data_IF_102347047508
#
_entry.id   IF_102347047508
#
_cell.length_a   1.000
_cell.length_b   1.000
_cell.length_c   1.000
_cell.angle_alpha   90.00
_cell.angle_beta   90.00
_cell.angle_gamma   90.00
#
_symmetry.space_group_name_H-M   'P 1'
#
loop_
_entity.id
_entity.type
_entity.pdbx_description
1 polymer ?
#
# COMPACT_ATOMS: atom_id res chain seq x y z
N UNK A 1 -1.95 5.16 7.72
CA UNK A 1 -1.63 3.39 8.12
C UNK A 1 -2.29 2.66 6.89
N UNK A 2 -1.27 1.23 6.56
CA UNK A 2 -1.81 0.71 5.89
C UNK A 2 -2.19 -0.68 7.08
N UNK A 3 -3.40 -1.44 6.79
CA UNK A 3 -4.24 -1.86 7.91
C UNK A 3 -4.03 -3.19 7.27
N UNK A 4 -3.55 -4.47 7.37
CA UNK A 4 -3.79 -5.45 6.99
C UNK A 4 -4.61 -6.81 8.08
N UNK A 5 -5.52 -7.82 7.33
CA UNK A 5 -6.65 -8.75 8.24
C UNK A 5 -7.04 -9.72 7.51
N UNK A 6 -6.41 -10.81 8.64
CA UNK A 6 -6.91 -12.45 7.80
C UNK A 6 -7.98 -12.99 7.96
N UNK A 7 -8.84 -12.35 8.20
CA UNK A 7 -10.74 -11.70 8.20
C UNK A 7 -11.22 -11.98 6.86
N UNK A 8 -11.97 -13.00 6.19
CA UNK A 8 -12.39 -12.75 4.92
C UNK A 8 -13.27 -11.32 4.74
N UNK A 9 -12.91 -10.42 3.51
CA UNK A 9 -13.94 -9.28 3.24
C UNK A 9 -15.24 -9.66 2.97
N UNK A 10 -16.03 -8.83 3.26
CA UNK A 10 -17.57 -8.81 3.11
C UNK A 10 -17.79 -8.14 1.98
N UNK A 11 -17.06 -7.44 0.98
CA UNK A 11 -16.74 -6.47 0.16
C UNK A 11 -15.86 -6.48 -0.73
N UNK A 12 -16.17 -6.37 -2.41
CA UNK A 12 -15.56 -6.47 -3.53
C UNK A 12 -15.34 -5.09 -3.80
N UNK A 13 -13.52 -4.84 -4.17
CA UNK A 13 -13.79 -3.31 -4.60
C UNK A 13 -14.20 -3.19 -5.73
N UNK A 14 -14.07 -3.97 -6.76
CA UNK A 14 -15.09 -3.75 -7.86
C UNK A 14 -16.54 -3.90 -8.07
N UNK A 15 -16.99 -3.61 -6.97
CA UNK A 15 -18.39 -3.56 -6.75
C UNK A 15 -18.80 -1.93 -6.39
N UNK A 16 -17.74 -1.65 -5.71
CA UNK A 16 -18.07 0.20 -4.98
C UNK A 16 -17.71 1.30 -5.99
N UNK A 17 -18.55 2.37 -6.16
CA UNK A 17 -18.96 3.04 -7.36
C UNK A 17 -17.86 4.10 -7.77
N UNK A 18 -17.16 4.40 -6.58
CA UNK A 18 -16.30 5.29 -6.78
C UNK A 18 -14.57 5.02 -6.89
N UNK A 19 -14.41 4.60 -7.69
CA UNK A 19 -13.03 3.66 -7.62
C UNK A 19 -12.05 4.20 -8.15
N UNK A 20 -10.78 5.04 -7.74
CA UNK A 20 -9.45 5.70 -8.09
C UNK A 20 -8.60 4.61 -8.85
N UNK A 21 -7.84 4.59 -9.99
CA UNK A 21 -6.99 3.68 -10.35
C UNK A 21 -5.63 4.67 -10.44
N UNK A 22 -4.72 3.90 -10.50
CA UNK A 22 -3.40 4.37 -10.64
C UNK A 22 -2.58 2.66 -11.17
N UNK A 23 -1.58 4.08 -12.09
CA UNK A 23 -0.07 2.28 -11.90
C UNK A 23 0.95 3.10 -11.34
N UNK A 24 1.66 2.06 -10.83
CA UNK A 24 2.76 2.51 -10.53
C UNK A 24 4.30 1.69 -10.93
N UNK A 25 5.62 2.22 -11.03
CA UNK A 25 6.74 1.20 -11.85
C UNK A 25 7.84 1.43 -10.88
N UNK A 26 8.36 0.26 -9.80
CA UNK A 26 9.01 0.54 -9.50
C UNK A 26 10.41 -0.69 -9.64
N UNK A 27 11.45 -0.18 -8.85
CA UNK A 27 12.52 -1.35 -9.44
C UNK A 27 13.20 -1.61 -7.74
N UNK A 28 13.58 -2.54 -7.92
CA UNK A 28 14.06 -3.03 -6.43
C UNK A 28 15.72 -3.87 -6.95
N UNK A 29 16.26 -2.66 -6.29
CA UNK A 29 18.12 -2.95 -6.12
C UNK A 29 18.86 -3.17 -5.18
N UNK A 30 19.75 -3.68 -4.85
CA UNK A 30 20.64 -3.94 -3.88
C UNK A 30 21.13 -2.61 -3.16
N UNK A 31 21.03 -1.11 -3.35
CA UNK A 31 20.93 -0.09 -3.46
C UNK A 31 19.79 0.46 -2.91
N UNK A 32 18.46 0.00 -2.94
CA UNK A 32 17.22 0.26 -2.41
C UNK A 32 16.29 0.25 -3.43
N UNK A 33 14.77 1.18 -3.20
CA UNK A 33 13.70 0.92 -3.98
C UNK A 33 13.70 2.14 -4.66
N UNK A 34 13.22 2.27 -5.89
CA UNK A 34 12.93 3.33 -7.08
C UNK A 34 11.64 3.16 -7.36
N UNK A 35 10.79 4.29 -7.66
CA UNK A 35 9.70 5.04 -8.57
C UNK A 35 10.28 5.29 -9.60
N UNK A 36 9.00 5.02 -10.21
CA UNK A 36 8.91 6.11 -11.76
C UNK A 36 8.33 7.29 -11.71
N UNK A 37 8.90 8.48 -11.61
CA UNK A 37 8.23 9.75 -11.78
C UNK A 37 8.21 10.24 -12.64
N UNK A 38 7.50 10.81 -13.86
CA UNK A 38 7.47 11.16 -14.67
C UNK A 38 8.88 10.27 -16.34
N UNK A 39 9.51 11.01 -16.41
CA UNK A 39 10.26 10.29 -16.87
C UNK A 39 11.50 9.46 -16.44
N UNK A 40 11.42 9.75 -15.31
CA UNK A 40 13.06 8.98 -14.31
C UNK A 40 12.47 8.34 -12.96
N UNK A 41 13.68 7.36 -12.63
CA UNK A 41 13.44 6.51 -11.32
C UNK A 41 13.82 7.48 -10.09
N UNK A 42 13.19 7.42 -9.12
CA UNK A 42 13.72 8.44 -7.86
C UNK A 42 14.14 7.55 -6.51
N UNK A 43 14.72 7.34 -5.92
CA UNK A 43 14.85 6.67 -4.68
C UNK A 43 13.69 6.80 -3.44
N UNK A 44 13.36 5.60 -3.27
CA UNK A 44 11.99 5.35 -2.10
C UNK A 44 12.81 5.54 -0.87
N UNK A 45 12.75 6.44 -0.05
CA UNK A 45 12.94 6.60 1.31
C UNK A 45 12.04 6.52 2.45
N UNK A 46 11.97 6.23 3.47
CA UNK A 46 11.30 6.12 4.23
C UNK A 46 10.51 7.60 5.11
N UNK A 47 9.80 7.90 5.50
CA UNK A 47 9.42 9.45 6.09
C UNK A 47 9.89 9.22 7.45
N UNK A 48 9.76 8.30 8.01
CA UNK A 48 10.45 7.79 9.43
C UNK A 48 10.96 6.85 9.82
N UNK A 49 12.41 7.02 10.60
CA UNK A 49 13.03 6.18 10.94
C UNK A 49 13.33 4.62 11.57
N UNK A 50 11.55 5.28 12.26
CA UNK A 50 11.23 3.51 13.39
C UNK A 50 9.91 3.37 12.35
N UNK A 51 10.02 2.10 11.43
CA UNK A 51 9.16 1.41 10.80
C UNK A 51 8.48 0.65 12.13
N UNK A 52 7.43 0.62 12.11
CA UNK A 52 6.28 0.08 13.30
C UNK A 52 5.57 -0.87 12.65
N UNK A 53 5.59 -2.07 12.69
CA UNK A 53 4.38 -3.09 12.40
C UNK A 53 3.98 -3.67 14.15
N UNK A 54 2.89 -3.01 13.76
CA UNK A 54 2.21 -4.03 15.03
C UNK A 54 1.04 -4.55 14.97
N UNK A 55 0.63 -5.62 15.68
CA UNK A 55 -0.46 -6.58 15.65
C UNK A 55 -1.59 -5.79 16.88
N UNK A 56 -2.26 -5.31 15.98
CA UNK A 56 -3.63 -5.12 17.26
C UNK A 56 -5.05 -6.19 17.31
N UNK A 57 -5.17 -6.53 18.52
CA UNK A 57 -6.49 -7.22 18.23
C UNK A 57 -7.51 -6.38 18.86
N UNK A 58 -8.76 -6.44 18.30
CA UNK A 58 -10.22 -5.87 18.57
C UNK A 58 -11.37 -7.12 18.35
N UNK A 59 -12.05 -7.40 19.28
CA UNK A 59 -12.77 -8.46 19.22
C UNK A 59 -12.27 -9.58 18.69
N UNK A 60 -13.03 -10.19 17.85
CA UNK A 60 -12.30 -11.59 17.29
C UNK A 60 -11.20 -11.76 16.01
N UNK A 61 -11.22 -10.35 15.61
CA UNK A 61 -10.33 -9.81 14.94
C UNK A 61 -8.54 -9.73 15.37
N UNK A 62 -8.07 -9.53 14.11
CA UNK A 62 -6.30 -9.48 14.32
C UNK A 62 -6.11 -8.50 12.66
N UNK A 63 -5.40 -7.50 13.25
CA UNK A 63 -4.97 -6.51 12.99
C UNK A 63 -3.80 -5.85 12.68
N UNK A 64 -2.83 -5.93 11.39
CA UNK A 64 -1.12 -6.05 11.24
C UNK A 64 -1.54 -4.20 10.70
N UNK A 65 -1.21 -3.44 11.33
CA UNK A 65 -0.92 -2.04 11.36
C UNK A 65 0.70 -2.11 10.31
N UNK A 66 0.76 -1.08 9.65
CA UNK A 66 1.88 -0.80 9.04
C UNK A 66 1.98 1.08 8.52
N UNK A 67 2.52 1.54 9.72
CA UNK A 67 2.62 2.92 9.48
C UNK A 67 3.34 3.71 8.42
N UNK A 68 3.80 2.97 7.36
CA UNK A 68 5.00 3.12 6.88
C UNK A 68 4.49 3.82 5.73
N UNK A 69 5.08 5.10 5.21
CA UNK A 69 5.00 5.57 3.58
C UNK A 69 6.41 5.52 3.40
N UNK A 70 6.77 4.97 2.33
CA UNK A 70 7.59 5.09 1.29
C UNK A 70 7.49 6.59 0.34
N UNK A 71 8.59 7.49 0.38
CA UNK A 71 8.22 8.64 -0.22
C UNK A 71 9.22 8.67 -1.54
N UNK A 72 8.83 9.32 -2.64
CA UNK A 72 10.00 9.83 -3.52
C UNK A 72 10.82 11.13 -3.38
N UNK A 73 12.13 10.46 -3.09
CA UNK A 73 12.71 11.30 -2.79
C UNK A 73 13.30 12.07 -4.02
N UNK A 74 13.16 13.23 -4.54
CA UNK A 74 12.44 14.07 -6.04
C UNK A 74 14.24 14.02 -6.00
N UNK A 75 15.00 14.53 -5.13
CA UNK A 75 16.46 14.97 -5.60
C UNK A 75 17.81 13.66 -5.42
N UNK A 76 17.00 12.95 -5.61
CA UNK A 76 17.90 11.41 -5.64
C UNK A 76 17.17 10.64 -6.74
N UNK A 77 18.08 10.54 -8.03
CA UNK A 77 17.41 9.99 -9.42
C UNK A 77 18.06 8.74 -9.82
N UNK A 78 17.95 8.34 -10.45
CA UNK A 78 18.53 6.92 -10.85
C UNK A 78 19.17 7.05 -11.89
N UNK A 79 20.20 7.24 -12.27
CA UNK A 79 20.55 7.90 -13.63
C UNK A 79 21.24 6.72 -14.48
N UNK A 80 20.91 5.32 -14.12
CA UNK A 80 20.95 4.56 -14.74
C UNK A 80 20.27 2.90 -14.76
N UNK A 81 20.09 1.98 -15.44
CA UNK A 81 19.33 0.93 -15.13
C UNK A 81 20.32 -0.14 -14.30
N UNK A 82 20.05 -0.44 -13.07
CA UNK A 82 21.24 -1.78 -12.82
C UNK A 82 21.00 -2.80 -13.12
N UNK A 83 21.67 -3.73 -13.97
CA UNK A 83 21.86 -5.18 -14.59
C UNK A 83 20.95 -5.91 -13.49
N UNK A 84 21.48 -6.19 -12.32
CA UNK A 84 20.47 -6.82 -11.76
C UNK A 84 19.25 -6.45 -10.91
N UNK A 85 18.64 -5.82 -11.43
CA UNK A 85 17.28 -5.69 -10.62
C UNK A 85 15.91 -6.20 -11.06
N UNK A 86 15.10 -5.81 -10.31
CA UNK A 86 13.45 -6.52 -10.46
C UNK A 86 12.67 -5.40 -10.75
N UNK A 87 12.05 -5.40 -11.47
CA UNK A 87 10.96 -4.50 -11.99
C UNK A 87 9.70 -4.69 -11.51
N UNK A 88 8.66 -4.13 -10.62
CA UNK A 88 7.61 -4.72 -10.45
C UNK A 88 6.54 -2.83 -10.70
N UNK A 89 5.65 -3.65 -11.80
CA UNK A 89 4.24 -2.33 -12.02
C UNK A 89 3.62 -3.20 -10.90
N UNK A 90 3.18 -1.74 -10.51
CA UNK A 90 1.52 -1.86 -9.82
C UNK A 90 0.72 -1.68 -10.36
N UNK A 91 -0.44 -2.57 -10.36
CA UNK A 91 -2.04 -1.74 -10.48
C UNK A 91 -2.07 -1.76 -8.96
N UNK A 92 -3.21 -0.50 -8.74
CA UNK A 92 -3.40 0.22 -7.71
C UNK A 92 -4.88 1.03 -8.37
N UNK A 93 -6.01 -0.58 -7.03
CA UNK A 93 -7.62 0.24 -7.03
C UNK A 93 -7.87 0.61 -5.60
N UNK A 94 -7.96 1.94 -5.10
CA UNK A 94 -8.59 2.43 -4.18
C UNK A 94 -10.23 3.20 -3.99
N UNK A 95 -10.71 2.31 -3.55
CA UNK A 95 -11.75 3.44 -3.21
C UNK A 95 -12.49 3.87 -1.94
N UNK A 96 -12.76 4.67 -1.64
CA UNK A 96 -13.01 5.58 -0.40
C UNK A 96 -14.33 4.84 0.45
N UNK A 97 -14.35 4.24 1.63
CA UNK A 97 -15.10 4.15 2.13
C UNK A 97 -15.82 4.79 3.40
N UNK A 98 -16.25 4.83 4.32
CA UNK A 98 -16.87 5.21 5.21
C UNK A 98 -15.72 5.57 6.13
N UNK A 99 -16.05 6.64 7.20
CA UNK A 99 -15.34 6.94 7.96
C UNK A 99 -13.29 7.49 8.08
N UNK A 100 -13.42 7.82 6.82
CA UNK A 100 -11.86 7.92 6.36
C UNK A 100 -11.09 6.54 6.10
N UNK A 101 -11.54 5.63 6.18
CA UNK A 101 -11.10 4.32 5.49
C UNK A 101 -11.25 4.76 4.25
N UNK A 102 -10.35 3.80 3.53
CA UNK A 102 -9.89 3.77 2.00
C UNK A 102 -9.99 1.77 1.87
N UNK A 103 -10.72 1.77 0.93
CA UNK A 103 -10.23 -0.08 0.45
C UNK A 103 -9.08 0.50 -0.65
N UNK A 104 -7.83 -0.56 -0.25
CA UNK A 104 -7.07 -0.65 -1.45
C UNK A 104 -6.82 -1.96 -2.12
N UNK A 105 -7.01 -2.34 -3.05
CA UNK A 105 -5.79 -3.23 -3.84
C UNK A 105 -4.97 -3.32 -4.75
N UNK A 106 -3.95 -3.61 -4.74
CA UNK A 106 -2.62 -3.89 -5.76
C UNK A 106 -2.78 -4.81 -6.01
N UNK A 107 -2.01 -5.02 -7.22
CA UNK A 107 -1.66 -6.23 -8.29
C UNK A 107 -0.37 -6.07 -8.83
N UNK A 108 0.52 -6.59 -8.47
CA UNK A 108 2.28 -6.58 -8.72
C UNK A 108 2.31 -7.32 -10.31
N UNK A 109 2.56 -6.91 -11.13
CA UNK A 109 3.14 -8.17 -12.32
C UNK A 109 1.93 -8.68 -12.59
N UNK A 110 1.14 -8.25 -12.36
CA UNK A 110 -0.53 -8.98 -12.89
C UNK A 110 -0.30 -10.41 -12.32
N UNK A 111 -0.14 -11.12 -10.90
CA UNK A 111 0.39 -12.22 -10.51
C UNK A 111 -0.43 -11.73 -9.04
N UNK A 112 0.38 -10.61 -8.34
CA UNK A 112 0.47 -10.84 -6.85
C UNK A 112 -0.25 -9.66 -6.55
N UNK A 113 -1.10 -10.40 -5.64
CA UNK A 113 -2.64 -9.24 -5.70
C UNK A 113 -2.72 -8.91 -3.93
N UNK A 114 -2.37 -7.70 -3.27
CA UNK A 114 -2.29 -7.40 -1.97
C UNK A 114 -3.88 -6.90 -1.76
N UNK A 115 -4.32 -7.07 -0.60
CA UNK A 115 -5.59 -6.11 0.04
C UNK A 115 -5.24 -5.86 1.35
N UNK A 116 -5.57 -4.11 1.52
CA UNK A 116 -5.04 -3.70 2.74
C UNK A 116 -6.42 -2.56 2.92
N UNK A 117 -6.12 -2.35 3.92
CA UNK A 117 -7.11 -0.51 4.76
C UNK A 117 -6.16 0.50 5.11
N UNK A 118 -6.15 1.71 4.41
CA UNK A 118 -5.78 3.08 4.66
C UNK A 118 -6.88 3.60 5.74
N UNK A 119 -5.88 3.80 6.79
CA UNK A 119 -6.67 4.50 7.83
C UNK A 119 -6.11 5.75 8.08
N UNK A 120 -6.52 6.93 8.55
CA UNK A 120 -5.84 8.29 8.80
C UNK A 120 -5.17 8.42 10.79
N UNK A 121 -6.52 7.60 11.02
CA UNK A 121 -6.30 7.09 12.38
C UNK A 121 -6.61 5.89 13.07
N UNK A 122 -5.60 5.65 14.22
CA UNK A 122 -5.63 3.60 15.06
C UNK A 122 -6.48 3.67 15.16
N UNK A 123 -7.81 4.52 15.92
CA UNK A 123 -8.81 4.49 16.15
C UNK A 123 -9.84 3.75 15.30
N UNK A 124 -9.89 4.72 14.08
CA UNK A 124 -10.86 3.62 13.09
C UNK A 124 -10.30 2.46 12.44
N UNK A 125 -9.42 1.83 12.75
CA UNK A 125 -9.23 0.37 13.06
C UNK A 125 -10.65 -0.21 13.08
N UNK A 126 -11.05 -0.24 14.72
CA UNK A 126 -12.52 -1.07 14.71
C UNK A 126 -13.47 -0.78 13.69
N UNK A 127 -13.67 0.45 12.90
CA UNK A 127 -14.55 0.40 12.18
C UNK A 127 -14.57 -0.52 10.50
N UNK A 128 -13.14 -1.14 10.74
CA UNK A 128 -12.60 -2.06 9.57
C UNK A 128 -13.49 -3.29 9.26
N UNK A 129 -14.27 -3.88 11.27
CA UNK A 129 -14.93 -4.93 11.86
C UNK A 129 -16.52 -4.96 10.64
N UNK A 130 -16.32 -3.59 9.81
CA UNK A 130 -18.12 -3.50 9.18
C UNK A 130 -17.65 -4.13 8.22
N UNK A 131 -16.33 -4.15 7.34
CA UNK A 131 -16.15 -4.85 6.21
C UNK A 131 -15.46 -6.22 6.13
N UNK A 132 -15.53 -6.91 7.12
CA UNK A 132 -14.83 -8.23 7.07
C UNK A 132 -15.94 -8.99 8.37
N UNK A 133 -15.77 -10.40 7.92
CA UNK A 133 -16.70 -11.81 8.34
C UNK A 133 -15.97 -12.13 9.60
#
# INVERSE_FOLDING_TARGET
MKVYTNSPLNISIEDIGDIKEYYETYIYTRYGIYQKYKKHFFLCEQETTNVSTQVIHHENNEYLVEENSLKLNKQKILTSLPYQCYFVNTFIRKCSLDNGIAFVKEIDNDHFESFYFIVDDIEKIKSIGLYIK
#
